data_IF_267172297511
#
_entry.id   IF_267172297511
#
_cell.length_a   1.000
_cell.length_b   1.000
_cell.length_c   1.000
_cell.angle_alpha   90.00
_cell.angle_beta   90.00
_cell.angle_gamma   90.00
#
_symmetry.space_group_name_H-M   'P 1'
#
loop_
_entity.id
_entity.type
_entity.pdbx_description
1 polymer ?
#
# COMPACT_ATOMS: atom_id res chain seq x y z
N UNK A 1 25.41 19.11 -53.56
CA UNK A 1 24.25 19.30 -52.59
C UNK A 1 24.82 18.57 -51.14
N UNK A 2 25.92 19.32 -50.37
CA UNK A 2 26.82 18.34 -49.06
C UNK A 2 26.26 17.90 -48.25
N UNK A 3 25.91 16.64 -47.79
CA UNK A 3 25.25 16.26 -46.58
C UNK A 3 26.37 16.80 -45.60
N UNK A 4 25.66 17.31 -44.33
CA UNK A 4 26.29 17.97 -43.39
C UNK A 4 26.09 16.47 -42.32
N UNK A 5 27.24 16.15 -42.01
CA UNK A 5 27.73 15.02 -41.36
C UNK A 5 27.66 15.71 -39.53
N UNK A 6 26.36 15.18 -38.96
CA UNK A 6 26.66 16.15 -37.75
C UNK A 6 27.03 14.99 -36.87
N UNK A 7 28.30 15.74 -35.97
CA UNK A 7 29.26 15.29 -35.15
C UNK A 7 28.06 14.94 -33.71
N UNK A 8 27.95 13.74 -33.16
CA UNK A 8 27.91 13.61 -31.58
C UNK A 8 28.14 14.31 -30.47
N UNK A 9 26.95 14.48 -29.78
CA UNK A 9 27.50 15.17 -29.06
C UNK A 9 27.75 14.47 -27.49
N UNK A 10 28.57 14.91 -26.83
CA UNK A 10 29.37 14.24 -25.70
C UNK A 10 28.53 13.40 -24.45
N UNK A 11 28.36 12.46 -24.28
CA UNK A 11 27.53 11.91 -22.98
C UNK A 11 28.09 12.36 -21.52
N UNK A 12 27.63 13.38 -20.81
CA UNK A 12 27.65 13.83 -19.42
C UNK A 12 28.20 12.51 -18.38
N UNK A 13 29.42 12.15 -17.88
CA UNK A 13 29.64 11.00 -16.92
C UNK A 13 28.55 12.07 -16.00
N UNK A 14 27.92 11.02 -15.74
CA UNK A 14 27.33 10.77 -14.23
C UNK A 14 28.04 10.83 -13.05
N UNK A 15 28.32 11.95 -12.08
CA UNK A 15 29.37 11.61 -10.87
C UNK A 15 28.69 11.06 -10.01
N UNK A 16 29.03 9.08 -9.65
CA UNK A 16 28.34 8.09 -9.14
C UNK A 16 28.75 9.50 -7.40
N UNK A 17 27.73 9.20 -6.69
CA UNK A 17 28.13 9.68 -5.38
C UNK A 17 28.49 8.87 -4.81
N UNK A 18 29.69 8.71 -3.97
CA UNK A 18 30.18 7.30 -3.66
C UNK A 18 29.45 7.77 -1.99
N UNK A 19 28.43 7.24 -1.85
CA UNK A 19 27.96 7.20 -0.16
C UNK A 19 28.90 6.62 0.57
N UNK A 20 29.90 7.16 1.42
CA UNK A 20 30.44 6.44 2.40
C UNK A 20 29.39 6.07 3.15
N UNK A 21 29.04 5.08 4.17
CA UNK A 21 28.02 4.18 5.02
C UNK A 21 28.84 5.50 6.31
N UNK A 22 28.01 6.07 6.93
CA UNK A 22 28.18 6.61 8.12
C UNK A 22 28.40 5.50 8.70
N UNK A 23 29.58 6.01 9.69
CA UNK A 23 30.40 5.20 10.91
C UNK A 23 29.40 4.51 11.62
N UNK A 24 29.48 3.45 12.07
CA UNK A 24 28.72 2.86 13.06
C UNK A 24 28.31 3.70 14.69
N UNK A 25 27.26 4.27 15.12
CA UNK A 25 27.06 4.66 16.11
C UNK A 25 27.54 3.93 16.90
N UNK A 26 28.83 4.18 18.15
CA UNK A 26 29.68 3.43 18.91
C UNK A 26 28.22 3.80 20.62
N UNK A 27 27.31 4.58 20.37
CA UNK A 27 26.43 4.45 21.60
C UNK A 27 24.84 3.72 20.98
N UNK A 28 24.63 1.98 21.22
CA UNK A 28 23.69 1.51 21.37
C UNK A 28 22.47 2.59 21.89
N UNK A 29 21.66 2.44 20.48
CA UNK A 29 20.35 3.68 21.31
C UNK A 29 19.88 2.91 22.26
N UNK A 30 19.77 3.99 23.30
CA UNK A 30 19.58 3.84 24.57
C UNK A 30 18.33 2.87 24.38
N UNK A 31 17.85 1.82 25.16
CA UNK A 31 16.71 1.42 24.77
C UNK A 31 15.85 1.77 26.03
N UNK A 32 14.74 3.05 25.43
CA UNK A 32 13.88 3.19 26.75
C UNK A 32 13.25 1.68 26.64
N UNK A 33 13.56 1.46 27.77
CA UNK A 33 12.73 0.48 29.05
C UNK A 33 11.60 0.87 29.41
N UNK A 34 10.51 0.68 28.71
CA UNK A 34 9.71 1.01 29.00
C UNK A 34 9.04 0.57 30.17
N UNK A 35 9.46 -0.35 30.99
CA UNK A 35 9.73 -1.30 32.37
C UNK A 35 9.15 -0.05 33.12
N UNK A 36 7.53 0.23 32.93
CA UNK A 36 6.94 -0.14 34.27
C UNK A 36 7.20 0.90 35.69
N UNK A 37 6.99 2.21 35.20
CA UNK A 37 7.05 2.96 36.26
C UNK A 37 5.78 3.93 36.51
N UNK A 38 4.66 2.58 37.25
CA UNK A 38 3.88 3.11 38.07
C UNK A 38 3.06 4.12 38.25
N UNK A 39 2.49 4.89 37.20
CA UNK A 39 1.39 5.96 37.39
C UNK A 39 0.69 5.65 36.00
N UNK A 40 -0.38 4.88 36.93
CA UNK A 40 -1.98 4.66 36.27
C UNK A 40 -2.70 5.79 35.38
N UNK A 41 -1.93 6.60 34.74
CA UNK A 41 -2.64 7.05 33.92
C UNK A 41 -2.75 6.35 32.88
N UNK A 42 -4.29 5.86 32.86
CA UNK A 42 -4.94 5.18 31.91
C UNK A 42 -5.22 5.34 30.41
N UNK A 43 -3.94 5.25 29.61
CA UNK A 43 -3.85 5.62 28.48
C UNK A 43 -5.14 4.92 27.61
N UNK A 44 -5.48 5.68 26.96
CA UNK A 44 -6.52 5.43 26.03
C UNK A 44 -5.96 3.71 25.21
N UNK A 45 -7.37 3.06 24.93
CA UNK A 45 -6.51 1.58 24.81
C UNK A 45 -5.96 1.61 23.50
N UNK A 46 -6.02 2.42 22.56
CA UNK A 46 -4.68 1.96 21.48
C UNK A 46 -3.61 3.41 21.55
N UNK A 47 -3.30 3.61 22.56
CA UNK A 47 -1.58 4.06 22.64
C UNK A 47 -1.54 3.13 23.83
N UNK A 48 -1.67 1.86 24.27
CA UNK A 48 -1.41 1.04 24.81
C UNK A 48 -0.85 -0.15 23.51
N UNK A 49 0.38 0.04 23.92
CA UNK A 49 1.44 -1.34 23.21
C UNK A 49 1.35 -2.76 23.42
N UNK A 50 1.38 -3.74 22.64
CA UNK A 50 1.61 -5.05 23.34
C UNK A 50 3.01 -5.54 23.48
N UNK A 51 3.05 -5.90 24.85
CA UNK A 51 4.36 -5.82 24.87
C UNK A 51 5.14 -7.31 24.24
N UNK A 52 6.67 -7.57 24.03
CA UNK A 52 6.71 -8.56 22.83
C UNK A 52 8.24 -9.09 23.82
N UNK A 53 8.38 -10.48 23.73
CA UNK A 53 9.20 -10.99 24.29
C UNK A 53 10.78 -11.29 23.28
N UNK A 54 11.26 -10.01 22.99
CA UNK A 54 12.77 -9.91 22.10
C UNK A 54 13.71 -10.70 22.84
N UNK A 55 13.56 -11.54 23.31
CA UNK A 55 14.46 -12.79 23.89
C UNK A 55 13.85 -14.20 23.52
N UNK A 56 12.51 -14.25 22.95
CA UNK A 56 11.78 -15.73 22.61
C UNK A 56 13.16 -16.30 21.25
N UNK A 57 13.72 -17.22 21.57
CA UNK A 57 14.50 -17.84 20.41
C UNK A 57 13.60 -18.65 18.87
N UNK A 58 12.59 -18.61 19.66
CA UNK A 58 11.66 -18.72 17.98
C UNK A 58 11.59 -17.82 17.30
N UNK A 59 11.81 -16.15 17.66
CA UNK A 59 10.77 -15.34 16.48
C UNK A 59 11.78 -15.31 15.78
N UNK A 60 11.46 -14.87 14.16
CA UNK A 60 11.34 -14.68 12.98
C UNK A 60 12.23 -13.78 12.96
N UNK A 61 13.31 -13.98 12.10
CA UNK A 61 14.38 -12.26 11.75
C UNK A 61 13.49 -11.07 11.45
N UNK A 62 12.72 -11.38 10.44
CA UNK A 62 12.10 -10.15 9.76
C UNK A 62 11.03 -9.91 11.21
N UNK A 63 10.29 -10.47 11.61
CA UNK A 63 9.49 -10.43 12.71
C UNK A 63 10.04 -9.30 13.61
N UNK A 64 11.45 -9.93 14.37
CA UNK A 64 12.08 -9.46 15.53
C UNK A 64 12.85 -7.82 14.94
N UNK A 65 12.95 -7.73 13.25
CA UNK A 65 13.49 -6.35 12.47
C UNK A 65 12.13 -5.46 12.90
N UNK A 66 10.73 -5.91 12.34
CA UNK A 66 9.62 -5.10 12.84
C UNK A 66 9.53 -4.79 13.86
N UNK A 67 9.24 -5.43 14.77
CA UNK A 67 9.07 -5.30 15.95
C UNK A 67 10.11 -4.41 17.13
N UNK A 68 11.06 -4.20 16.35
CA UNK A 68 12.22 -3.11 17.00
C UNK A 68 11.93 -2.16 16.51
N UNK A 69 11.32 -2.12 15.62
CA UNK A 69 11.11 -0.30 14.93
C UNK A 69 9.74 0.23 14.86
N UNK A 70 8.52 -0.84 14.73
CA UNK A 70 7.29 -0.49 14.81
C UNK A 70 6.55 -0.99 15.93
N UNK A 71 6.27 -0.58 16.93
CA UNK A 71 5.57 -0.68 18.24
C UNK A 71 3.88 -1.12 17.53
N UNK A 72 3.49 -2.78 17.90
CA UNK A 72 2.65 -3.42 17.53
C UNK A 72 1.11 -2.36 18.32
N UNK A 73 0.15 -1.68 18.13
CA UNK A 73 -0.91 -0.83 19.34
C UNK A 73 -1.65 -2.45 19.74
N UNK A 74 -2.18 -2.47 20.69
CA UNK A 74 -3.04 -3.41 21.47
C UNK A 74 -3.93 -3.55 20.38
N UNK A 75 -4.54 -2.73 20.33
CA UNK A 75 -6.09 -2.21 19.21
C UNK A 75 -5.56 -1.14 18.61
N UNK A 76 -6.08 -1.59 17.19
CA UNK A 76 -5.79 -0.60 16.31
C UNK A 76 -7.06 0.38 15.80
N UNK A 77 -6.77 1.70 15.50
CA UNK A 77 -7.51 2.31 15.27
C UNK A 77 -8.96 1.94 15.08
N UNK A 78 -8.98 1.23 13.54
CA UNK A 78 -10.25 0.95 12.90
C UNK A 78 -11.56 -0.04 14.04
N UNK A 79 -10.44 -0.90 14.76
CA UNK A 79 -11.30 -1.12 16.02
C UNK A 79 -11.85 -0.96 17.01
N UNK A 80 -11.41 0.68 17.31
CA UNK A 80 -11.91 1.44 18.16
C UNK A 80 -13.10 2.49 17.75
N UNK A 81 -12.57 2.75 16.14
CA UNK A 81 -13.54 3.42 15.74
C UNK A 81 -14.51 2.87 15.23
N UNK A 82 -15.05 2.14 15.11
CA UNK A 82 -16.45 1.14 14.38
C UNK A 82 -17.40 1.85 15.66
N UNK A 83 -18.58 2.28 14.96
CA UNK A 83 -19.87 2.53 15.28
C UNK A 83 -20.65 1.93 16.68
N UNK A 84 -20.21 0.91 16.52
CA UNK A 84 -20.41 -1.04 17.68
C UNK A 84 -19.83 -0.41 18.92
N UNK A 85 -19.08 0.79 18.75
CA UNK A 85 -17.91 0.43 20.07
C UNK A 85 -17.64 2.57 20.81
N UNK A 86 -18.07 2.23 21.97
CA UNK A 86 -18.21 3.43 22.79
C UNK A 86 -17.17 4.36 22.79
N UNK A 87 -16.12 3.56 22.32
CA UNK A 87 -14.33 4.65 22.20
C UNK A 87 -15.02 5.38 21.19
N UNK A 88 -15.45 5.20 19.72
CA UNK A 88 -15.44 6.20 18.69
C UNK A 88 -15.60 7.45 19.04
N UNK A 89 -16.82 7.98 20.42
CA UNK A 89 -17.01 8.90 20.50
C UNK A 89 -16.00 10.22 21.02
N UNK A 90 -14.93 9.38 21.77
CA UNK A 90 -14.04 9.99 22.45
C UNK A 90 -12.68 10.80 21.13
N UNK A 91 -12.44 9.93 20.64
CA UNK A 91 -11.73 10.39 19.74
C UNK A 91 -11.47 11.50 19.31
N UNK A 92 -10.22 12.24 19.45
CA UNK A 92 -10.03 13.88 19.37
C UNK A 92 -10.26 14.09 17.80
N UNK A 93 -10.87 15.28 17.31
CA UNK A 93 -11.14 15.90 16.22
C UNK A 93 -10.25 15.51 15.20
N UNK A 94 -8.94 15.72 15.54
CA UNK A 94 -7.90 15.78 14.87
C UNK A 94 -7.61 14.46 14.11
N UNK A 95 -7.44 13.60 14.41
CA UNK A 95 -7.23 12.27 14.13
C UNK A 95 -8.63 11.40 13.08
N UNK A 96 -9.83 11.89 13.56
CA UNK A 96 -11.23 11.93 12.31
C UNK A 96 -10.82 12.36 11.62
N UNK A 97 -10.14 13.69 11.44
CA UNK A 97 -10.02 14.33 10.19
C UNK A 97 -9.00 14.35 9.28
N UNK A 98 -8.05 13.41 9.67
CA UNK A 98 -6.71 12.67 8.82
C UNK A 98 -7.28 11.33 8.10
N UNK A 99 -8.20 10.71 8.84
CA UNK A 99 -8.43 9.41 8.33
C UNK A 99 -9.23 9.52 7.35
N UNK A 100 -10.75 10.76 7.42
CA UNK A 100 -11.54 11.51 6.14
C UNK A 100 -10.52 11.45 5.34
N UNK A 101 -9.30 12.49 5.15
CA UNK A 101 -8.54 12.93 4.70
C UNK A 101 -7.84 11.92 3.49
N UNK A 102 -7.33 10.86 4.28
CA UNK A 102 -6.65 9.73 3.58
C UNK A 102 -7.73 8.99 2.60
N UNK A 103 -9.16 8.91 3.27
CA UNK A 103 -10.07 8.11 2.49
C UNK A 103 -10.65 9.08 1.24
N UNK A 104 -10.62 10.44 1.20
CA UNK A 104 -11.27 10.73 0.06
C UNK A 104 -10.05 10.93 -0.69
N UNK A 105 -8.43 11.13 -0.49
CA UNK A 105 -7.62 11.15 -1.24
C UNK A 105 -7.33 9.94 -2.02
N UNK A 106 -7.60 8.44 -1.42
CA UNK A 106 -7.92 7.56 -1.91
C UNK A 106 -8.91 7.06 -2.82
N UNK A 107 -10.28 7.74 -2.69
CA UNK A 107 -11.64 7.89 -3.39
C UNK A 107 -10.71 8.87 -5.09
N UNK A 108 -10.11 10.08 -4.80
CA UNK A 108 -9.83 10.63 -5.94
C UNK A 108 -8.90 10.21 -6.72
N UNK A 109 -7.64 9.17 -6.01
CA UNK A 109 -7.05 8.61 -6.64
C UNK A 109 -7.51 7.23 -7.88
N UNK A 110 -8.55 6.85 -7.23
CA UNK A 110 -9.61 6.05 -8.02
C UNK A 110 -10.17 6.53 -9.00
N UNK A 111 -11.18 8.06 -9.23
CA UNK A 111 -11.36 8.32 -9.49
C UNK A 111 -10.60 8.99 -10.84
N UNK A 112 -9.24 9.51 -10.36
CA UNK A 112 -8.22 9.95 -11.55
C UNK A 112 -7.85 8.88 -12.38
N UNK A 113 -7.83 7.38 -11.46
CA UNK A 113 -7.55 6.27 -12.40
C UNK A 113 -8.35 5.96 -13.50
N UNK A 114 -9.60 6.38 -13.23
CA UNK A 114 -10.81 5.78 -14.37
C UNK A 114 -10.85 7.06 -15.29
N UNK A 115 -10.39 8.07 -14.92
CA UNK A 115 -9.93 9.15 -15.83
C UNK A 115 -9.22 9.21 -16.51
N UNK A 116 -8.16 8.56 -16.20
CA UNK A 116 -6.48 8.33 -16.65
C UNK A 116 -6.99 7.38 -17.98
N UNK A 117 -7.70 6.18 -17.59
CA UNK A 117 -8.11 5.39 -18.62
C UNK A 117 -9.01 6.00 -19.52
N UNK A 118 -9.67 6.71 -19.71
CA UNK A 118 -10.62 7.81 -20.78
C UNK A 118 -9.56 8.72 -21.70
N UNK A 119 -8.85 9.20 -20.86
CA UNK A 119 -8.11 10.21 -21.44
C UNK A 119 -6.79 9.37 -22.33
N UNK A 120 -6.17 7.94 -21.73
CA UNK A 120 -5.28 7.19 -22.58
C UNK A 120 -5.65 6.65 -23.38
N UNK A 121 -7.22 6.37 -23.44
CA UNK A 121 -7.82 5.58 -24.24
C UNK A 121 -8.31 6.90 -25.54
N UNK A 122 -8.55 7.72 -25.75
CA UNK A 122 -8.53 8.82 -26.66
C UNK A 122 -7.57 9.37 -27.43
N UNK A 123 -6.94 9.42 -26.08
CA UNK A 123 -5.23 9.56 -27.13
C UNK A 123 -4.72 8.74 -27.66
N UNK A 124 -4.91 7.12 -27.59
CA UNK A 124 -4.35 6.68 -28.26
C UNK A 124 -3.01 5.84 -27.37
N UNK A 125 -3.14 6.33 -25.80
CA UNK A 125 -2.03 5.85 -25.97
C UNK A 125 -2.00 4.55 -24.82
N UNK A 126 -2.62 4.37 -24.83
CA UNK A 126 -3.61 2.88 -24.31
C UNK A 126 -3.17 1.65 -25.10
N UNK A 127 -2.63 2.29 -26.53
CA UNK A 127 -1.46 1.08 -26.73
C UNK A 127 -0.51 0.62 -25.97
N UNK A 128 -0.62 0.17 -24.75
CA UNK A 128 0.21 -0.19 -24.00
C UNK A 128 1.51 -1.31 -24.10
N UNK A 129 2.78 -1.01 -23.80
CA UNK A 129 3.76 -1.93 -23.96
C UNK A 129 3.68 -3.29 -24.43
N UNK A 130 2.00 -3.92 -24.30
CA UNK A 130 1.69 -5.54 -24.20
C UNK A 130 0.41 -5.56 -25.50
N UNK A 131 0.72 -4.46 -26.38
CA UNK A 131 0.32 -4.41 -27.92
C UNK A 131 0.76 -5.73 -29.04
N UNK A 132 1.78 -5.92 -28.58
CA UNK A 132 3.13 -7.35 -29.24
C UNK A 132 2.21 -8.40 -28.99
N UNK A 133 1.48 -8.70 -27.98
CA UNK A 133 0.37 -9.42 -27.53
C UNK A 133 -0.62 -9.88 -28.35
N UNK A 134 -1.15 -8.62 -28.34
CA UNK A 134 -2.59 -8.64 -28.72
C UNK A 134 -2.55 -8.47 -30.34
N UNK A 135 -1.74 -8.12 -30.62
CA UNK A 135 -1.36 -7.74 -32.83
C UNK A 135 -1.10 -9.69 -33.04
N UNK A 136 -0.39 -10.83 -32.44
CA UNK A 136 -0.87 -11.74 -32.68
C UNK A 136 -1.79 -12.64 -32.72
N UNK A 137 -2.95 -12.37 -31.81
CA UNK A 137 -3.93 -13.34 -30.88
C UNK A 137 -4.74 -13.23 -32.68
N UNK A 138 -5.18 -14.12 -32.85
CA UNK A 138 -6.32 -14.57 -33.78
C UNK A 138 -7.61 -14.06 -33.33
N UNK A 139 -8.54 -13.87 -34.02
CA UNK A 139 -10.12 -13.23 -33.61
C UNK A 139 -10.88 -14.17 -32.84
N UNK A 140 -10.52 -15.42 -32.94
CA UNK A 140 -10.99 -16.41 -32.54
C UNK A 140 -10.67 -16.85 -31.04
N UNK A 141 -9.65 -17.03 -31.06
CA UNK A 141 -8.92 -16.66 -29.33
C UNK A 141 -9.20 -15.61 -28.42
N UNK A 142 -9.39 -14.31 -28.96
CA UNK A 142 -9.70 -12.99 -28.65
C UNK A 142 -10.74 -13.16 -27.91
N UNK A 143 -11.85 -14.15 -29.03
CA UNK A 143 -13.36 -13.73 -28.62
C UNK A 143 -13.35 -14.92 -27.77
N UNK A 144 -13.07 -16.06 -27.32
CA UNK A 144 -12.49 -17.02 -26.54
C UNK A 144 -12.16 -16.51 -25.17
N UNK A 145 -11.26 -15.61 -25.37
CA UNK A 145 -10.62 -14.90 -23.84
C UNK A 145 -11.68 -14.40 -23.02
N UNK A 146 -12.58 -13.70 -24.43
CA UNK A 146 -13.76 -12.57 -23.69
C UNK A 146 -15.09 -13.19 -22.77
N UNK A 147 -15.18 -14.30 -23.32
CA UNK A 147 -16.51 -15.39 -22.72
C UNK A 147 -15.47 -15.88 -21.55
N UNK A 148 -14.70 -16.43 -21.81
CA UNK A 148 -13.65 -16.72 -19.90
C UNK A 148 -13.88 -15.59 -19.35
N UNK A 149 -13.63 -14.25 -19.73
CA UNK A 149 -13.58 -12.93 -19.32
C UNK A 149 -15.27 -13.04 -18.10
N UNK A 150 -15.82 -13.39 -19.45
CA UNK A 150 -17.77 -12.82 -18.97
C UNK A 150 -17.97 -14.00 -17.77
N UNK A 151 -17.58 -15.18 -18.39
CA UNK A 151 -18.16 -16.10 -17.36
C UNK A 151 -17.50 -16.35 -16.22
N UNK A 152 -16.47 -15.95 -15.93
CA UNK A 152 -15.63 -15.56 -14.45
C UNK A 152 -16.34 -14.65 -13.33
N UNK A 153 -16.63 -13.36 -14.64
CA UNK A 153 -17.41 -12.22 -13.75
C UNK A 153 -18.75 -12.76 -13.22
N UNK A 154 -19.55 -13.68 -14.13
CA UNK A 154 -20.87 -13.84 -13.85
C UNK A 154 -20.36 -14.53 -12.45
N UNK A 155 -19.47 -15.92 -12.63
CA UNK A 155 -19.61 -16.26 -11.31
C UNK A 155 -19.36 -15.67 -10.33
N UNK A 156 -18.36 -14.26 -10.21
CA UNK A 156 -17.79 -13.54 -9.33
C UNK A 156 -19.42 -12.74 -8.95
N UNK A 157 -20.14 -12.33 -9.39
CA UNK A 157 -21.81 -11.60 -9.55
C UNK A 157 -22.72 -12.92 -8.83
N UNK A 158 -23.04 -14.00 -9.39
CA UNK A 158 -23.80 -15.18 -8.54
C UNK A 158 -22.84 -15.04 -7.42
N UNK A 159 -21.78 -15.41 -6.91
CA UNK A 159 -21.84 -15.76 -5.25
C UNK A 159 -21.78 -14.29 -4.63
N UNK A 160 -21.31 -13.39 -4.85
CA UNK A 160 -21.96 -11.97 -4.43
C UNK A 160 -23.48 -12.20 -4.18
N UNK A 161 -24.46 -12.31 -4.88
CA UNK A 161 -26.12 -12.65 -4.88
C UNK A 161 -26.04 -13.66 -4.08
N UNK A 162 -25.46 -14.59 -4.07
CA UNK A 162 -25.89 -15.92 -2.82
C UNK A 162 -25.16 -15.53 -0.99
N UNK A 163 -24.34 -14.82 -1.22
CA UNK A 163 -23.61 -14.06 0.13
C UNK A 163 -24.73 -13.23 0.46
N UNK A 164 -25.32 -12.16 -0.18
CA UNK A 164 -26.51 -11.11 0.09
C UNK A 164 -27.70 -12.02 0.76
N UNK A 165 -27.98 -13.40 -0.12
CA UNK A 165 -29.23 -14.04 0.16
C UNK A 165 -29.01 -14.85 1.63
N UNK A 166 -27.82 -14.47 2.13
CA UNK A 166 -27.72 -15.57 3.61
C UNK A 166 -27.80 -16.77 2.87
N UNK A 167 -27.51 -17.36 1.55
CA UNK A 167 -27.39 -19.31 1.83
C UNK A 167 -25.94 -19.55 2.01
N UNK A 168 -24.99 -18.97 2.33
CA UNK A 168 -23.85 -19.36 2.61
C UNK A 168 -23.30 -19.05 4.19
#
# INVERSE_FOLDING_TARGET
MDAGTQSPLPIAASSESTLTPPPPSENPPEYIDAGNAGNDIELPLEYQVHEVDMNNPDMDPFEYAFRKYVPIPRAYFWDTASEANDNHRNLPFGIKSWHRSIYYLSELLRKAEAGGEMIANVLGVNDGPFNYVTSRMTEDEMTRSRTIVEERMEEVVEMKRRKEEGVV
#
